data_IF_310033133605
#
_entry.id   IF_310033133605
#
_cell.length_a   1.000
_cell.length_b   1.000
_cell.length_c   1.000
_cell.angle_alpha   90.00
_cell.angle_beta   90.00
_cell.angle_gamma   90.00
#
_symmetry.space_group_name_H-M   'P 1'
#
loop_
_entity.id
_entity.type
_entity.pdbx_description
1 polymer ?
#
# COMPACT_ATOMS: atom_id res chain seq x y z
N UNK A 1 -10.19 27.53 10.71
CA UNK A 1 -9.49 27.83 12.22
C UNK A 1 -8.76 26.59 12.47
N UNK A 2 -7.35 26.80 12.89
CA UNK A 2 -6.03 26.03 13.57
C UNK A 2 -6.42 25.84 14.24
N UNK A 3 -6.73 25.14 15.59
CA UNK A 3 -6.45 25.00 16.91
C UNK A 3 -5.54 24.17 17.26
N UNK A 4 -4.71 24.48 18.16
CA UNK A 4 -3.46 23.79 19.10
C UNK A 4 -3.35 23.85 20.18
N UNK A 5 -3.10 22.42 20.78
CA UNK A 5 -4.04 22.27 22.47
C UNK A 5 -1.94 21.94 22.91
N UNK A 6 -1.57 22.73 23.53
CA UNK A 6 0.17 22.57 24.08
C UNK A 6 -0.29 22.58 26.02
N UNK A 7 0.64 21.86 26.33
CA UNK A 7 1.40 21.75 27.96
C UNK A 7 2.29 20.58 27.78
N UNK A 8 2.61 20.56 28.98
CA UNK A 8 3.85 19.62 29.47
C UNK A 8 3.46 18.39 29.27
N UNK A 9 4.32 17.11 29.43
CA UNK A 9 3.72 16.16 29.63
C UNK A 9 2.94 15.72 30.73
N UNK A 10 2.23 14.90 31.09
CA UNK A 10 1.12 14.31 32.28
C UNK A 10 -0.09 15.50 32.31
N UNK A 11 0.12 16.85 31.36
CA UNK A 11 -1.10 18.01 31.19
C UNK A 11 -2.24 17.56 31.16
N UNK A 12 -2.74 16.36 30.82
CA UNK A 12 -4.18 15.34 30.04
C UNK A 12 -4.42 16.28 28.81
N UNK A 13 -3.68 16.78 27.79
CA UNK A 13 -3.94 16.61 26.56
C UNK A 13 -4.22 15.49 25.77
N UNK A 14 -4.09 14.54 25.89
CA UNK A 14 -4.25 12.93 25.18
C UNK A 14 -5.68 12.56 26.11
N UNK A 15 -5.92 12.80 27.63
CA UNK A 15 -7.38 12.32 28.04
C UNK A 15 -8.30 13.25 27.70
N UNK A 16 -7.90 14.54 27.32
CA UNK A 16 -8.91 16.04 26.57
C UNK A 16 -9.10 14.98 25.50
N UNK A 17 -8.37 14.56 24.29
CA UNK A 17 -8.32 14.54 23.10
C UNK A 17 -8.87 13.19 22.92
N UNK A 18 -8.39 12.32 22.97
CA UNK A 18 -9.05 11.15 22.64
C UNK A 18 -9.99 10.53 24.01
N UNK A 19 -10.10 10.97 24.96
CA UNK A 19 -10.95 10.77 26.30
C UNK A 19 -12.24 11.12 26.49
N UNK A 20 -12.15 12.56 25.28
CA UNK A 20 -13.38 13.20 25.41
C UNK A 20 -13.92 14.01 23.86
N UNK A 21 -13.37 14.24 23.28
CA UNK A 21 -13.77 14.98 21.92
C UNK A 21 -13.50 13.65 20.73
N UNK A 22 -12.55 12.85 20.86
CA UNK A 22 -12.28 11.97 19.45
C UNK A 22 -13.89 11.01 19.90
N UNK A 23 -14.64 10.75 20.53
CA UNK A 23 -15.92 10.06 21.02
C UNK A 23 -16.82 10.76 20.15
N UNK A 24 -16.90 11.96 20.61
CA UNK A 24 -17.84 12.93 20.11
C UNK A 24 -18.52 12.77 18.35
N UNK A 25 -19.81 12.99 18.20
CA UNK A 25 -20.12 12.72 17.14
C UNK A 25 -19.99 13.79 15.50
N UNK A 26 -19.43 13.59 14.62
CA UNK A 26 -18.57 14.38 13.68
C UNK A 26 -17.35 14.52 13.87
N UNK A 27 -16.57 13.78 15.07
CA UNK A 27 -15.36 13.69 15.08
C UNK A 27 -14.76 13.11 14.35
N UNK A 28 -13.31 13.61 13.35
CA UNK A 28 -12.79 12.07 12.60
C UNK A 28 -11.48 12.78 13.20
N UNK A 29 -10.86 11.33 14.23
CA UNK A 29 -9.92 11.06 14.57
C UNK A 29 -8.61 10.48 14.10
N UNK A 30 -7.73 11.12 13.65
CA UNK A 30 -5.98 10.89 13.22
C UNK A 30 -5.25 10.31 13.93
N UNK A 31 -5.20 9.32 14.20
CA UNK A 31 -3.90 8.58 15.83
C UNK A 31 -2.68 8.13 14.99
N UNK A 32 -2.08 7.74 16.30
CA UNK A 32 -0.42 7.12 15.80
C UNK A 32 -0.48 5.67 15.89
N UNK A 33 -2.02 4.89 16.02
CA UNK A 33 -2.39 3.66 16.12
C UNK A 33 -1.57 3.19 14.82
N UNK A 34 -1.12 1.90 14.95
CA UNK A 34 -0.37 0.96 14.09
C UNK A 34 -1.49 0.76 12.36
N UNK A 35 -1.03 1.22 11.50
CA UNK A 35 -2.32 0.87 10.38
C UNK A 35 -2.73 -0.78 10.04
N UNK A 36 -3.73 -0.85 10.77
CA UNK A 36 -4.43 -1.96 10.49
C UNK A 36 -4.59 -2.78 8.93
N UNK A 37 -3.45 -3.78 9.22
CA UNK A 37 -3.43 -4.33 7.38
C UNK A 37 -2.62 -5.94 7.79
N UNK A 38 -2.65 -6.36 7.10
CA UNK A 38 -1.72 -7.67 7.06
C UNK A 38 -0.58 -7.20 6.69
N UNK A 39 0.65 -8.07 6.45
CA UNK A 39 1.80 -7.62 6.06
C UNK A 39 1.81 -7.87 4.17
N UNK A 40 0.55 -7.89 3.94
CA UNK A 40 0.12 -7.86 2.60
C UNK A 40 -0.33 -6.56 1.93
N UNK A 41 -0.58 -5.49 3.41
CA UNK A 41 -1.79 -4.16 3.03
C UNK A 41 0.19 -2.96 3.23
N UNK A 42 0.09 -2.37 2.15
CA UNK A 42 0.61 -1.39 1.60
C UNK A 42 0.23 0.58 1.90
N UNK A 43 0.87 1.16 1.29
CA UNK A 43 0.38 2.53 1.07
C UNK A 43 -0.41 2.99 0.38
N UNK A 44 -0.04 1.64 -0.87
CA UNK A 44 -1.42 2.19 -2.11
C UNK A 44 -2.87 1.45 -2.00
N UNK A 45 -2.62 0.35 -1.04
CA UNK A 45 -4.01 -0.33 -0.86
C UNK A 45 -4.75 0.25 0.52
N UNK A 46 -3.69 1.40 1.22
CA UNK A 46 -4.57 1.90 2.35
C UNK A 46 -5.67 3.16 1.44
N UNK A 47 -4.83 3.81 0.74
CA UNK A 47 -5.05 4.80 -0.06
C UNK A 47 -6.11 4.66 -1.14
N UNK A 48 -6.14 3.44 -1.16
CA UNK A 48 -7.03 2.33 -2.64
C UNK A 48 -6.35 2.83 -4.01
N UNK A 49 -5.69 3.95 -4.14
CA UNK A 49 -4.57 4.10 -5.02
C UNK A 49 -3.92 2.95 -5.78
N UNK A 50 -4.27 1.47 -5.40
CA UNK A 50 -4.14 0.10 -6.23
C UNK A 50 -5.27 -0.33 -6.87
N UNK A 51 -6.36 0.70 -6.79
CA UNK A 51 -7.22 -0.17 -7.68
C UNK A 51 -7.49 0.66 -8.94
N UNK A 52 -7.31 1.40 -9.07
CA UNK A 52 -6.98 2.17 -10.56
C UNK A 52 -5.85 1.91 -11.51
N UNK A 53 -4.74 2.33 -10.74
CA UNK A 53 -3.27 1.55 -11.07
C UNK A 53 -3.61 -0.04 -11.69
N UNK A 54 -3.55 -1.10 -10.99
CA UNK A 54 -4.90 -2.24 -11.52
C UNK A 54 -5.16 -2.25 -12.56
N UNK A 55 -6.20 -1.49 -12.88
CA UNK A 55 -7.03 -1.08 -14.16
C UNK A 55 -6.71 -1.01 -14.61
N UNK A 56 -5.41 0.31 -14.93
CA UNK A 56 -4.36 0.56 -15.75
C UNK A 56 -3.90 -0.80 -16.12
N UNK A 57 -2.89 -0.91 -15.76
CA UNK A 57 -2.30 -2.69 -15.92
C UNK A 57 -3.28 -3.45 -17.00
N UNK A 58 -4.09 -3.63 -16.46
CA UNK A 58 -5.10 -4.72 -16.66
C UNK A 58 -5.92 -4.18 -18.29
N UNK A 59 -6.16 -2.81 -18.68
CA UNK A 59 -6.23 -2.17 -19.87
C UNK A 59 -5.28 -2.05 -20.62
N UNK A 60 -4.08 -2.04 -20.36
CA UNK A 60 -2.69 -2.45 -21.20
C UNK A 60 -2.87 -3.36 -22.02
N UNK A 61 -2.75 -4.28 -20.81
CA UNK A 61 -2.38 -5.55 -21.07
C UNK A 61 -3.42 -6.57 -21.20
N UNK A 62 -4.62 -5.75 -21.89
CA UNK A 62 -6.15 -6.80 -22.42
C UNK A 62 -6.37 -8.16 -21.81
N UNK A 63 -6.49 -8.18 -20.08
CA UNK A 63 -6.67 -8.95 -19.11
C UNK A 63 -7.17 -8.54 -18.02
N UNK A 64 -7.42 -9.44 -16.93
CA UNK A 64 -8.14 -8.78 -15.66
C UNK A 64 -7.28 -8.13 -14.77
N UNK A 65 -8.13 -6.83 -13.92
CA UNK A 65 -7.00 -5.98 -12.85
C UNK A 65 -6.97 -6.99 -11.45
N UNK A 66 -7.62 -8.75 -11.91
CA UNK A 66 -7.18 -9.39 -10.64
C UNK A 66 -6.09 -10.05 -10.86
N UNK A 67 -5.09 -10.03 -11.86
CA UNK A 67 -4.00 -10.42 -12.17
C UNK A 67 -3.07 -9.67 -11.80
N UNK A 68 -3.24 -8.33 -11.26
CA UNK A 68 -2.81 -7.02 -10.94
C UNK A 68 -2.90 -6.91 -9.19
N UNK A 69 -3.32 -8.32 -8.11
CA UNK A 69 -3.13 -8.46 -7.07
C UNK A 69 -2.58 -9.43 -6.33
N UNK A 70 -1.66 -8.74 -5.53
CA UNK A 70 -0.37 -9.61 -5.35
C UNK A 70 -1.47 -10.66 -3.59
N UNK A 71 -2.70 -10.50 -3.99
CA UNK A 71 -3.87 -11.30 -2.74
C UNK A 71 -4.04 -12.50 -3.42
N UNK A 72 -4.34 -12.77 -5.00
CA UNK A 72 -5.14 -12.89 -5.75
C UNK A 72 -4.44 -13.94 -6.85
N UNK A 73 -4.78 -14.10 -8.05
CA UNK A 73 -4.34 -14.61 -9.00
C UNK A 73 -2.79 -14.31 -9.63
N UNK A 74 -2.59 -12.91 -9.10
CA UNK A 74 -0.77 -12.47 -9.78
C UNK A 74 -0.15 -12.88 -8.62
N UNK A 75 -0.36 -13.10 -7.41
CA UNK A 75 0.38 -13.85 -6.42
C UNK A 75 1.52 -14.96 -6.77
N UNK A 76 2.67 -14.09 -6.40
CA UNK A 76 3.82 -15.15 -6.07
C UNK A 76 3.88 -16.78 -5.51
N UNK A 77 3.57 -17.92 -5.95
CA UNK A 77 3.07 -18.86 -5.32
C UNK A 77 3.88 -19.48 -4.12
N UNK A 78 4.67 -19.04 -3.97
CA UNK A 78 6.02 -19.27 -3.15
C UNK A 78 5.62 -19.02 -2.03
N UNK A 79 5.25 -17.47 -1.70
CA UNK A 79 5.25 -16.60 -0.43
C UNK A 79 3.38 -16.32 -0.56
N UNK A 80 2.74 -16.63 -1.58
CA UNK A 80 1.34 -15.93 -1.61
C UNK A 80 1.22 -14.41 -1.49
N UNK A 81 2.44 -14.11 -2.75
CA UNK A 81 2.39 -12.54 -2.43
C UNK A 81 2.66 -11.74 -1.41
N UNK A 82 2.97 -11.94 0.05
CA UNK A 82 3.58 -11.50 1.16
C UNK A 82 4.74 -11.21 0.30
N UNK A 83 6.00 -11.70 -0.72
CA UNK A 83 7.11 -10.80 -0.62
C UNK A 83 8.39 -11.51 0.33
N UNK A 84 7.83 -11.91 1.47
CA UNK A 84 9.10 -12.79 2.45
C UNK A 84 8.35 -13.90 3.34
N UNK A 85 9.03 -14.83 3.53
CA UNK A 85 8.83 -16.56 4.18
C UNK A 85 8.70 -15.92 5.25
N UNK A 86 8.08 -16.31 6.21
CA UNK A 86 8.07 -16.33 7.75
C UNK A 86 8.32 -17.78 8.26
N UNK A 87 9.39 -17.77 8.87
CA UNK A 87 9.96 -19.39 9.77
C UNK A 87 9.92 -19.47 11.06
N UNK A 88 8.60 -20.32 11.33
CA UNK A 88 9.06 -20.30 13.13
C UNK A 88 10.02 -21.31 13.29
N UNK A 89 10.91 -20.96 14.31
CA UNK A 89 11.91 -21.74 14.69
C UNK A 89 11.61 -21.69 16.64
N UNK A 90 10.53 -23.01 16.35
CA UNK A 90 9.82 -23.25 17.98
C UNK A 90 9.34 -22.12 18.78
N UNK A 91 10.13 -22.20 19.97
CA UNK A 91 10.16 -20.93 20.99
C UNK A 91 10.65 -20.14 20.67
N UNK A 92 11.71 -19.61 19.60
CA UNK A 92 12.41 -18.50 19.35
C UNK A 92 11.42 -17.59 18.38
N UNK A 93 11.81 -16.06 18.50
CA UNK A 93 11.11 -15.65 17.65
C UNK A 93 11.02 -15.71 16.18
N UNK A 94 10.48 -15.28 15.45
CA UNK A 94 9.95 -15.38 14.10
C UNK A 94 10.85 -15.18 13.06
N UNK A 95 11.55 -15.41 12.24
CA UNK A 95 12.70 -15.14 11.36
C UNK A 95 11.94 -15.08 10.23
N UNK A 96 12.10 -13.42 9.33
CA UNK A 96 11.66 -12.98 8.28
C UNK A 96 12.55 -13.05 7.44
N UNK A 97 12.57 -13.53 6.49
CA UNK A 97 13.34 -13.82 5.02
C UNK A 97 12.54 -13.15 3.89
N UNK A 98 13.52 -12.67 3.21
CA UNK A 98 13.06 -12.10 1.87
C UNK A 98 12.67 -13.33 0.77
N UNK A 99 11.70 -13.36 -0.06
CA UNK A 99 11.15 -14.45 -0.83
C UNK A 99 12.41 -14.73 -2.36
N UNK A 100 13.07 -15.70 -1.93
CA UNK A 100 13.75 -15.59 -3.05
C UNK A 100 13.33 -15.72 -4.53
N UNK A 101 12.04 -16.55 -4.95
CA UNK A 101 11.39 -16.78 -5.55
C UNK A 101 10.95 -15.67 -6.45
N UNK A 102 10.72 -14.80 -5.76
CA UNK A 102 9.98 -13.09 -6.51
C UNK A 102 10.77 -11.98 -6.05
N UNK A 103 12.02 -12.37 -5.15
CA UNK A 103 13.05 -11.44 -4.61
C UNK A 103 12.48 -10.23 -4.25
N UNK A 104 11.38 -10.40 -2.99
CA UNK A 104 10.33 -9.63 -2.53
C UNK A 104 9.23 -9.12 -3.42
N UNK A 105 9.11 -9.10 -5.26
CA UNK A 105 8.54 -8.88 -5.81
C UNK A 105 7.14 -9.34 -5.37
N UNK A 106 6.52 -9.75 -5.05
CA UNK A 106 5.25 -10.58 -4.18
C UNK A 106 4.64 -11.32 -5.87
N UNK A 107 4.87 -10.81 -7.21
CA UNK A 107 3.81 -11.25 -8.62
C UNK A 107 4.75 -12.49 -8.75
N UNK A 108 3.63 -13.41 -9.59
CA UNK A 108 4.58 -14.25 -10.15
C UNK A 108 5.27 -13.35 -11.97
N UNK A 109 5.62 -14.50 -12.67
CA UNK A 109 6.47 -14.16 -14.18
C UNK A 109 5.74 -13.38 -14.80
N UNK A 110 4.60 -14.25 -14.92
CA UNK A 110 3.90 -13.54 -16.00
C UNK A 110 3.28 -12.31 -15.68
N UNK A 111 2.62 -11.68 -14.05
CA UNK A 111 2.17 -10.43 -14.18
C UNK A 111 3.47 -9.31 -14.32
N UNK A 112 4.27 -10.14 -14.27
CA UNK A 112 5.62 -9.11 -14.35
C UNK A 112 6.13 -8.64 -15.78
N UNK A 113 6.00 -9.60 -16.61
CA UNK A 113 5.55 -9.83 -18.07
C UNK A 113 5.42 -8.56 -18.32
N UNK A 114 3.93 -7.74 -17.46
CA UNK A 114 3.17 -6.59 -18.41
C UNK A 114 3.62 -5.48 -18.15
N UNK A 115 3.48 -4.49 -19.38
CA UNK A 115 4.29 -3.35 -18.36
C UNK A 115 3.00 -2.18 -18.62
N UNK A 116 3.28 -1.09 -18.08
CA UNK A 116 2.57 0.20 -18.56
C UNK A 116 3.59 1.28 -18.44
N UNK A 117 3.76 2.57 -18.96
CA UNK A 117 4.52 3.41 -19.03
C UNK A 117 6.15 2.56 -19.04
N UNK A 118 6.73 1.52 -19.32
CA UNK A 118 7.22 0.89 -19.58
C UNK A 118 7.94 0.22 -18.45
N UNK A 119 7.27 0.31 -17.15
CA UNK A 119 7.75 -0.22 -16.33
C UNK A 119 6.32 -1.71 -15.59
N UNK A 120 6.52 -2.95 -14.75
CA UNK A 120 5.89 -3.50 -14.82
C UNK A 120 5.23 -2.91 -12.69
N UNK A 121 4.30 -3.72 -12.34
CA UNK A 121 3.37 -3.17 -11.42
C UNK A 121 4.34 -3.22 -10.26
N UNK A 122 5.20 -4.48 -9.67
CA UNK A 122 6.03 -4.00 -8.44
C UNK A 122 7.25 -2.64 -9.07
N UNK A 123 7.57 -2.78 -10.05
CA UNK A 123 8.49 -1.64 -9.69
C UNK A 123 7.93 -0.09 -9.87
N UNK A 124 6.40 -0.16 -10.48
CA UNK A 124 6.12 1.30 -10.01
C UNK A 124 5.27 1.18 -8.52
N UNK A 125 4.92 0.18 -7.85
CA UNK A 125 4.69 -0.20 -5.99
C UNK A 125 6.30 0.14 -5.24
N UNK A 126 7.31 0.04 -6.20
CA UNK A 126 8.70 0.14 -5.60
C UNK A 126 8.99 1.71 -5.57
N UNK A 127 8.63 2.60 -6.59
CA UNK A 127 8.56 4.03 -6.64
C UNK A 127 8.03 4.79 -5.53
N UNK A 128 8.80 6.04 -5.50
CA UNK A 128 8.17 7.23 -4.86
C UNK A 128 7.10 7.87 -5.23
N UNK A 129 6.17 8.52 -4.37
CA UNK A 129 4.70 9.08 -4.41
C UNK A 129 5.33 9.96 -5.59
N UNK A 130 6.05 11.17 -5.49
CA UNK A 130 6.67 11.76 -6.73
C UNK A 130 6.96 11.20 -8.19
N UNK A 131 7.57 10.34 -7.88
CA UNK A 131 7.36 9.32 -9.27
C UNK A 131 6.46 8.84 -10.04
N UNK A 132 5.83 8.17 -8.85
CA UNK A 132 4.48 7.80 -9.30
C UNK A 132 3.77 8.76 -10.02
N UNK A 133 3.50 9.88 -9.36
CA UNK A 133 2.45 11.14 -9.83
C UNK A 133 2.93 11.20 -11.06
N UNK A 134 4.52 11.63 -11.42
CA UNK A 134 5.02 12.25 -12.80
C UNK A 134 4.33 10.95 -13.98
N UNK A 135 4.62 9.86 -13.30
CA UNK A 135 4.36 8.79 -14.73
C UNK A 135 2.67 8.72 -14.88
N UNK A 136 1.90 8.40 -13.43
CA UNK A 136 0.66 9.18 -14.06
C UNK A 136 -0.13 10.09 -14.48
N UNK A 137 0.72 11.16 -14.61
CA UNK A 137 0.23 12.68 -14.88
C UNK A 137 0.51 12.81 -16.73
N UNK A 138 1.35 11.72 -16.70
CA UNK A 138 2.47 11.82 -18.29
C UNK A 138 0.90 11.65 -19.27
N UNK A 139 0.82 12.28 -20.61
CA UNK A 139 0.17 12.18 -21.71
C UNK A 139 -0.65 10.73 -21.50
N UNK A 140 0.71 9.60 -22.07
CA UNK A 140 0.05 8.36 -22.51
C UNK A 140 -0.21 7.34 -21.37
N UNK A 141 0.34 7.75 -20.28
CA UNK A 141 0.30 6.76 -18.92
C UNK A 141 -0.66 7.30 -18.25
N UNK A 142 -1.91 8.07 -18.36
CA UNK A 142 -2.92 9.30 -18.01
C UNK A 142 -3.73 8.52 -17.18
N UNK A 143 -3.43 8.44 -15.64
CA UNK A 143 -3.93 7.90 -14.68
C UNK A 143 -5.23 8.80 -13.38
N UNK A 144 -5.75 9.53 -14.49
CA UNK A 144 -6.78 10.71 -13.68
C UNK A 144 -7.08 10.12 -11.76
N UNK A 145 -7.84 8.91 -11.37
CA UNK A 145 -7.93 8.81 -10.67
C UNK A 145 -6.87 8.35 -9.49
N UNK A 146 -5.88 7.29 -9.99
CA UNK A 146 -4.47 7.55 -9.56
C UNK A 146 -3.99 9.19 -8.82
N UNK A 147 -4.06 9.91 -9.88
CA UNK A 147 -3.42 11.26 -9.95
C UNK A 147 -4.11 11.87 -8.57
N UNK A 148 -5.10 12.02 -8.36
CA UNK A 148 -6.19 12.50 -7.42
C UNK A 148 -5.68 12.32 -6.09
N UNK A 149 -5.17 10.26 -5.83
CA UNK A 149 -4.88 10.36 -4.44
C UNK A 149 -3.53 10.29 -4.52
N UNK A 150 -2.62 10.49 -5.42
CA UNK A 150 -1.26 11.10 -5.22
C UNK A 150 -0.90 12.89 -4.63
N UNK A 151 -2.08 13.07 -4.63
CA UNK A 151 -1.54 14.73 -4.67
C UNK A 151 -2.79 15.15 -3.39
#
# INVERSE_FOLDING_TARGET
MLTVVTGVAGSGKSSLIHGRLSPMDGVVTLDQSPIKGSRRSNPATYTRALEPIRKAFAKAGGVKPALFSASSEGACPVCDGAGVIDTQLGFMETVTTVCEACQGRRYNDEVLAYRFGGYNIAEVLAMSVDEALALFSAKETRVTAAVKILT
#
